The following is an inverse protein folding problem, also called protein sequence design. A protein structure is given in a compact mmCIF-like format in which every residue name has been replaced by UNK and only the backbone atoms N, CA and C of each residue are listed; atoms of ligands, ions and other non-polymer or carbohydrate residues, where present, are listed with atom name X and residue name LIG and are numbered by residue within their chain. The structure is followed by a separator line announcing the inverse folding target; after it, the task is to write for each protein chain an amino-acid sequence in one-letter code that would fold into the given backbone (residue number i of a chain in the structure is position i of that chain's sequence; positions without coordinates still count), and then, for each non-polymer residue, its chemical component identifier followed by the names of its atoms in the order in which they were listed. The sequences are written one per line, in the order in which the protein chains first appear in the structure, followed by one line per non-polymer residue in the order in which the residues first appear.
data_IF_631972166464
#
_entry.id   IF_631972166464
#
_cell.length_a   1.000
_cell.length_b   1.000
_cell.length_c   1.000
_cell.angle_alpha   90.00
_cell.angle_beta   90.00
_cell.angle_gamma   90.00
#
_symmetry.space_group_name_H-M   'P 1'
#
loop_
_entity.id
_entity.type
_entity.pdbx_description
1 polymer ?
#
# COMPACT_ATOMS: atom_id res chain seq x y z
N UNK A 1 -4.44 -17.65 9.90
CA UNK A 1 -2.77 -16.85 10.24
C UNK A 1 -2.46 -15.83 10.52
N UNK A 2 -1.80 -15.18 11.79
CA UNK A 2 -1.03 -13.80 11.50
C UNK A 2 -0.10 -13.45 10.45
N UNK A 3 -0.33 -12.07 10.18
CA UNK A 3 0.43 -11.88 8.75
C UNK A 3 1.62 -11.10 9.59
N UNK A 4 2.65 -11.86 10.30
CA UNK A 4 3.70 -11.45 10.59
C UNK A 4 5.26 -12.12 10.01
N UNK A 5 6.29 -11.54 10.01
CA UNK A 5 7.87 -11.56 9.53
C UNK A 5 7.94 -13.29 9.63
N UNK A 6 7.51 -13.57 10.70
CA UNK A 6 7.97 -15.18 10.87
C UNK A 6 6.96 -15.77 10.24
N UNK A 7 6.00 -16.03 10.65
CA UNK A 7 5.08 -16.40 9.75
C UNK A 7 4.91 -16.38 7.92
N UNK A 8 5.25 -15.51 7.45
CA UNK A 8 5.29 -15.35 6.21
C UNK A 8 6.89 -16.10 5.80
N UNK A 9 7.92 -15.88 6.55
CA UNK A 9 8.89 -16.84 6.35
C UNK A 9 8.88 -18.38 6.56
N UNK A 10 8.26 -18.54 7.27
CA UNK A 10 8.02 -20.34 7.74
C UNK A 10 6.98 -20.69 6.34
N UNK A 11 5.79 -19.96 5.85
CA UNK A 11 5.15 -19.94 4.70
C UNK A 11 5.92 -20.41 3.21
N UNK A 12 7.06 -19.20 3.09
CA UNK A 12 8.19 -19.49 2.05
C UNK A 12 8.82 -20.88 2.18
N UNK A 13 9.29 -21.03 3.27
CA UNK A 13 10.02 -22.10 3.51
C UNK A 13 8.91 -23.30 3.22
N UNK A 14 8.05 -24.09 3.87
CA UNK A 14 7.37 -24.89 3.50
C UNK A 14 6.86 -24.89 1.77
N UNK A 15 6.62 -23.84 1.10
CA UNK A 15 6.83 -23.75 -0.45
C UNK A 15 7.91 -24.05 -0.91
N UNK A 16 8.82 -24.41 -0.69
CA UNK A 16 10.59 -24.32 -1.24
C UNK A 16 10.60 -23.32 -2.22
N UNK A 17 10.20 -21.79 -1.30
CA UNK A 17 10.30 -20.73 -2.25
C UNK A 17 11.82 -20.00 -2.71
N UNK A 18 12.67 -20.74 -2.32
CA UNK A 18 14.25 -19.85 -2.73
C UNK A 18 14.38 -21.40 -3.62
N UNK A 19 14.04 -22.60 -3.82
CA UNK A 19 13.93 -23.16 -5.66
C UNK A 19 13.56 -22.42 -5.95
N UNK A 20 12.19 -22.38 -6.37
CA UNK A 20 11.65 -22.43 -7.35
C UNK A 20 11.30 -20.71 -7.68
N UNK A 21 11.28 -19.44 -6.87
CA UNK A 21 11.55 -18.14 -7.17
C UNK A 21 10.36 -17.43 -8.06
N UNK A 22 9.16 -18.29 -7.90
CA UNK A 22 7.87 -17.84 -8.37
C UNK A 22 7.78 -16.11 -8.01
N UNK A 23 7.13 -15.57 -9.04
CA UNK A 23 6.54 -13.63 -9.13
C UNK A 23 5.90 -13.51 -7.48
N UNK A 24 5.58 -13.39 -6.28
CA UNK A 24 5.11 -12.52 -5.36
C UNK A 24 4.50 -11.57 -5.47
N UNK A 25 2.88 -11.67 -6.22
CA UNK A 25 1.80 -10.84 -6.35
C UNK A 25 1.56 -10.19 -4.55
N UNK A 26 1.58 -9.01 -3.87
CA UNK A 26 1.48 -8.42 -2.32
C UNK A 26 1.41 -7.60 -2.64
N UNK A 27 0.21 -7.07 -1.46
CA UNK A 27 -0.19 -5.38 -1.02
C UNK A 27 0.93 -4.84 -0.50
N UNK A 28 0.70 -3.33 0.16
CA UNK A 28 2.33 -2.75 1.03
C UNK A 28 2.47 -3.17 1.89
N UNK A 29 1.72 -3.88 2.71
CA UNK A 29 1.91 -4.68 4.30
C UNK A 29 2.67 -6.24 4.20
N UNK A 30 2.38 -6.69 3.34
CA UNK A 30 2.86 -8.12 2.48
C UNK A 30 4.09 -7.50 2.19
N UNK A 31 4.63 -6.83 1.32
CA UNK A 31 5.58 -6.45 0.54
C UNK A 31 6.66 -5.49 1.54
N UNK A 32 5.97 -4.84 2.75
CA UNK A 32 6.90 -4.20 4.02
C UNK A 32 7.17 -5.43 4.68
N UNK A 33 6.98 -6.54 4.88
CA UNK A 33 7.50 -7.79 5.82
C UNK A 33 8.25 -8.64 4.62
N UNK A 34 8.05 -8.61 3.71
CA UNK A 34 9.44 -9.17 2.91
C UNK A 34 10.54 -8.48 2.54
N UNK A 35 10.31 -7.46 2.64
CA UNK A 35 11.25 -6.39 2.50
C UNK A 35 12.26 -6.21 3.55
N UNK A 36 11.55 -6.92 5.13
CA UNK A 36 12.29 -6.77 6.59
C UNK A 36 11.82 -5.70 7.34
N UNK A 37 10.43 -4.44 6.90
CA UNK A 37 10.71 -3.47 6.97
C UNK A 37 10.10 -3.32 8.16
N UNK A 38 10.06 -2.54 9.05
CA UNK A 38 8.91 -2.39 10.99
C UNK A 38 7.86 -1.70 10.47
N UNK A 39 6.74 -2.64 10.50
CA UNK A 39 5.34 -2.15 10.22
C UNK A 39 5.08 -1.11 11.53
N UNK A 40 3.86 -0.78 10.66
CA UNK A 40 3.60 0.53 11.60
C UNK A 40 4.08 1.86 11.11
N UNK A 41 3.51 2.96 12.54
CA UNK A 41 3.63 4.50 12.18
C UNK A 41 5.18 5.03 12.14
N UNK A 42 6.20 4.19 11.03
CA UNK A 42 7.21 4.32 11.13
C UNK A 42 8.35 5.74 10.68
N UNK A 43 9.17 6.14 10.78
CA UNK A 43 9.42 7.23 10.01
C UNK A 43 10.01 7.15 8.20
N UNK A 44 10.82 6.52 8.09
CA UNK A 44 10.81 5.87 6.65
C UNK A 44 10.52 4.66 6.23
N UNK A 45 9.06 4.52 5.87
CA UNK A 45 8.45 3.73 5.47
C UNK A 45 8.34 2.94 4.69
N UNK A 46 8.79 3.49 3.38
CA UNK A 46 8.98 3.39 2.07
C UNK A 46 10.27 2.81 1.79
N UNK A 47 9.73 1.61 0.81
CA UNK A 47 11.33 0.81 0.49
C UNK A 47 11.69 0.76 -0.51
N UNK A 48 11.40 1.82 -1.39
CA UNK A 48 11.80 2.65 -2.41
C UNK A 48 12.74 3.62 -1.76
N UNK A 49 12.41 4.63 -1.23
CA UNK A 49 13.40 5.97 -1.07
C UNK A 49 13.08 6.38 0.52
N UNK A 50 13.94 7.16 0.93
CA UNK A 50 13.93 7.38 2.27
C UNK A 50 13.12 8.40 2.40
N UNK A 51 11.84 8.61 2.14
CA UNK A 51 10.99 9.19 2.75
C UNK A 51 10.12 9.29 3.56
N UNK A 52 10.42 10.42 4.23
CA UNK A 52 10.24 10.73 6.02
C UNK A 52 8.36 11.08 6.13
N UNK A 53 7.87 10.12 6.34
CA UNK A 53 6.73 10.15 6.69
C UNK A 53 6.43 11.69 8.23
N UNK A 54 7.27 11.64 8.66
CA UNK A 54 7.49 12.57 10.22
C UNK A 54 7.33 14.11 9.40
N UNK A 55 7.85 14.87 8.08
CA UNK A 55 7.76 15.83 7.63
C UNK A 55 6.60 16.61 6.91
N UNK A 56 6.05 16.43 7.55
CA UNK A 56 4.71 17.02 7.25
C UNK A 56 4.10 18.36 5.89
N UNK A 57 5.11 19.30 6.23
CA UNK A 57 4.90 20.57 5.58
C UNK A 57 5.99 20.07 4.09
N UNK A 58 6.73 18.94 3.73
CA UNK A 58 7.36 18.73 2.99
C UNK A 58 6.39 17.66 1.94
N UNK A 59 5.74 17.08 2.32
CA UNK A 59 4.47 15.50 2.00
C UNK A 59 4.47 15.88 0.04
N UNK A 60 3.92 17.04 0.33
CA UNK A 60 2.93 17.89 -1.35
C UNK A 60 3.98 18.40 -2.13
N UNK A 61 5.70 19.17 -1.54
CA UNK A 61 5.61 20.10 -2.28
C UNK A 61 7.62 19.10 -2.65
N UNK A 62 8.05 18.64 -1.78
CA UNK A 62 9.05 17.17 -2.03
C UNK A 62 8.81 16.45 -2.89
N UNK A 63 9.24 16.00 -4.07
CA UNK A 63 8.47 15.23 -4.96
C UNK A 63 9.92 14.31 -4.82
N UNK A 64 11.05 14.37 -5.14
CA UNK A 64 12.57 13.72 -5.05
C UNK A 64 12.56 13.61 -3.90
N UNK A 65 12.76 12.44 -3.26
CA UNK A 65 13.16 12.17 -1.53
C UNK A 65 14.72 10.90 -2.39
N UNK A 66 15.87 10.92 -1.41
CA UNK A 66 16.73 9.65 -1.57
C UNK A 66 16.31 8.91 -1.63
N UNK A 67 16.94 7.80 -2.65
CA UNK A 67 16.86 6.15 -2.77
C UNK A 67 17.14 5.73 -1.84
N UNK A 68 16.31 4.65 -1.59
CA UNK A 68 16.52 3.56 -0.19
C UNK A 68 18.04 2.62 -0.95
N UNK A 69 19.04 2.88 -0.73
CA UNK A 69 20.26 2.11 -0.85
C UNK A 69 20.69 0.79 -0.56
N UNK A 70 20.08 0.86 0.69
CA UNK A 70 20.34 -0.44 1.61
C UNK A 70 19.01 -0.71 2.54
N UNK A 71 18.93 -2.13 2.42
CA UNK A 71 17.93 -3.08 3.17
C UNK A 71 18.63 -3.80 4.57
N UNK A 72 19.75 -3.22 5.00
CA UNK A 72 20.29 -4.29 6.50
C UNK A 72 19.63 -3.61 7.42
N UNK A 73 19.30 -4.40 8.05
CA UNK A 73 18.70 -4.84 9.68
C UNK A 73 19.58 -4.05 10.43
N UNK A 74 18.69 -2.85 11.21
CA UNK A 74 19.03 -2.18 12.26
C UNK A 74 18.89 -1.05 11.37
N UNK A 75 18.78 -0.46 10.44
CA UNK A 75 19.23 0.82 9.78
C UNK A 75 18.00 1.29 8.97
N UNK A 76 17.16 2.81 9.25
CA UNK A 76 16.31 3.17 8.83
C UNK A 76 15.14 2.73 8.38
N UNK A 77 14.79 1.88 9.61
CA UNK A 77 13.27 0.98 9.76
C UNK A 77 13.08 0.01 9.05
N UNK A 78 14.68 -1.29 8.80
CA UNK A 78 14.91 -2.58 8.40
C UNK A 78 14.84 -3.02 9.80
N UNK A 79 14.07 -3.84 9.86
CA UNK A 79 13.74 -4.67 11.40
C UNK A 79 14.27 -6.03 11.22
N UNK A 80 14.36 -6.79 10.13
CA UNK A 80 14.34 -8.34 9.58
C UNK A 80 15.37 -8.18 8.24
N UNK A 81 15.67 -9.59 8.12
CA UNK A 81 16.74 -9.35 6.36
C UNK A 81 15.21 -9.81 5.80
N UNK A 82 15.77 -9.81 4.82
CA UNK A 82 14.99 -9.43 3.40
C UNK A 82 14.46 -11.33 3.61
N UNK A 83 13.25 -11.27 3.07
CA UNK A 83 12.47 -12.81 2.49
C UNK A 83 12.54 -13.19 1.37
N UNK A 84 12.52 -12.22 0.25
CA UNK A 84 12.57 -12.19 -1.46
C UNK A 84 13.32 -11.09 -1.85
N UNK A 85 13.64 -11.41 -3.05
CA UNK A 85 14.26 -10.45 -3.50
C UNK A 85 13.69 -8.84 -3.86
N UNK A 86 13.38 -7.72 -4.27
CA UNK A 86 12.36 -6.53 -4.53
C UNK A 86 11.96 -6.71 -6.15
N UNK A 87 12.95 -7.67 -6.92
CA UNK A 87 12.00 -7.39 -8.08
C UNK A 87 11.44 -8.62 -8.79
N UNK A 88 10.94 -9.26 -7.85
CA UNK A 88 9.75 -10.68 -8.18
C UNK A 88 8.85 -10.27 -7.27
N UNK A 89 8.97 -9.54 -6.50
CA UNK A 89 8.03 -8.58 -5.99
C UNK A 89 6.78 -7.62 -6.43
N UNK A 90 5.16 -7.97 -7.09
CA UNK A 90 4.45 -7.28 -7.64
C UNK A 90 3.53 -6.53 -7.16
N UNK A 91 3.94 -5.10 -6.61
CA UNK A 91 2.61 -4.64 -6.08
C UNK A 91 1.17 -4.72 -6.87
N UNK A 92 0.75 -5.05 -6.63
CA UNK A 92 -0.87 -5.18 -7.34
C UNK A 92 -1.43 -3.51 -7.71
N UNK A 93 -1.96 -2.96 -9.11
CA UNK A 93 -2.22 -2.07 -9.18
C UNK A 93 -3.65 -1.64 -8.89
N UNK A 94 -4.66 -3.12 -8.26
CA UNK A 94 -5.71 -2.26 -7.78
C UNK A 94 -5.55 -1.83 -6.03
N UNK A 95 -4.37 -2.18 -5.78
CA UNK A 95 -4.36 -2.09 -3.87
C UNK A 95 -3.88 -0.72 -4.04
N UNK A 96 -3.04 -0.23 -4.25
CA UNK A 96 -3.01 0.98 -4.70
C UNK A 96 -3.85 2.31 -5.08
N UNK A 97 -4.81 1.84 -6.41
CA UNK A 97 -6.03 2.37 -6.66
C UNK A 97 -6.72 2.51 -5.02
N UNK A 98 -7.13 1.43 -4.68
CA UNK A 98 -7.74 1.26 -3.44
C UNK A 98 -7.53 2.35 -2.71
N UNK A 99 -6.57 2.60 -2.43
CA UNK A 99 -6.20 3.60 -1.43
C UNK A 99 -5.75 5.04 -1.87
N UNK A 100 -6.01 4.98 -2.87
CA UNK A 100 -5.49 6.33 -3.55
C UNK A 100 -7.27 6.97 -3.56
N UNK A 101 -7.89 5.64 -3.96
CA UNK A 101 -9.77 6.34 -3.93
C UNK A 101 -9.93 6.73 -2.34
N UNK A 102 -9.68 6.34 -1.31
CA UNK A 102 -10.15 5.62 -0.19
C UNK A 102 -9.53 7.38 0.42
N UNK A 103 -8.67 7.66 0.09
CA UNK A 103 -7.73 9.04 0.90
C UNK A 103 -8.08 9.86 0.00
N UNK A 104 -8.73 10.14 -1.16
CA UNK A 104 -9.42 11.15 -2.14
C UNK A 104 -11.25 11.47 -1.22
N UNK A 105 -11.78 10.29 -0.79
CA UNK A 105 -12.50 10.11 -0.43
C UNK A 105 -13.18 10.63 1.15
N UNK A 106 -12.19 10.73 1.78
CA UNK A 106 -11.82 11.33 3.05
C UNK A 106 -11.69 12.90 3.00
N UNK A 107 -10.74 12.95 1.96
CA UNK A 107 -10.56 14.49 2.17
C UNK A 107 -11.14 15.39 1.21
N UNK A 108 -12.41 14.58 0.52
CA UNK A 108 -13.64 15.13 0.12
C UNK A 108 -14.37 15.93 1.17
N UNK A 109 -14.69 17.12 0.76
CA UNK A 109 -16.27 17.78 1.28
C UNK A 109 -17.02 17.26 1.15
N UNK A 110 -17.90 16.82 2.43
CA UNK A 110 -19.10 15.92 2.63
C UNK A 110 -20.31 16.51 2.43
N UNK A 111 -20.52 18.03 2.01
CA UNK A 111 -21.72 18.50 1.88
C UNK A 111 -21.10 19.22 0.12
N UNK A 112 -20.03 18.82 -0.42
CA UNK A 112 -19.70 19.32 -1.73
C UNK A 112 -20.05 19.02 -3.23
N UNK A 113 -20.86 19.23 -4.28
CA UNK A 113 -20.75 18.57 -5.37
C UNK A 113 -20.21 17.47 -5.67
N UNK A 114 -19.41 16.61 -5.50
CA UNK A 114 -18.46 16.52 -5.46
C UNK A 114 -18.91 14.64 -4.54
N UNK A 115 -19.00 14.96 -3.68
CA UNK A 115 -19.12 14.26 -2.97
C UNK A 115 -20.52 13.74 -3.21
N UNK A 116 -21.75 14.75 -3.24
CA UNK A 116 -23.14 14.19 -3.72
C UNK A 116 -23.36 13.73 -4.81
N UNK A 117 -22.36 13.55 -5.89
CA UNK A 117 -22.40 12.92 -7.18
C UNK A 117 -21.90 11.83 -6.56
N UNK A 118 -21.10 10.71 -5.76
CA UNK A 118 -20.15 9.51 -5.31
C UNK A 118 -21.79 9.03 -4.80
N UNK A 119 -22.56 9.85 -3.88
CA UNK A 119 -23.99 9.16 -3.14
C UNK A 119 -24.80 8.92 -4.17
N UNK A 120 -25.12 9.92 -5.49
CA UNK A 120 -26.05 9.69 -6.60
C UNK A 120 -25.64 8.18 -7.03
N UNK A 121 -23.91 8.23 -7.55
CA UNK A 121 -23.71 7.56 -8.85
C UNK A 121 -23.89 6.00 -8.03
N UNK A 122 -23.72 5.99 -6.48
CA UNK A 122 -23.06 4.53 -5.91
C UNK A 122 -24.41 4.77 -5.21
N UNK A 123 -25.89 4.72 -5.05
CA UNK A 123 -26.94 4.89 -4.48
C UNK A 123 -27.03 3.53 -3.91
N UNK A 124 -26.76 2.34 -3.81
CA UNK A 124 -26.63 1.45 -3.23
C UNK A 124 -25.18 1.24 -2.22
N UNK A 125 -24.22 1.86 -2.08
CA UNK A 125 -23.58 2.10 -1.05
C UNK A 125 -24.32 3.21 -0.05
N UNK A 126 -24.01 2.88 1.50
CA UNK A 126 -24.58 3.99 2.42
C UNK A 126 -23.27 4.52 2.78
N UNK A 127 -23.80 6.00 3.07
CA UNK A 127 -23.42 7.14 2.98
C UNK A 127 -21.81 6.79 4.18
N UNK A 128 -22.51 6.58 5.02
CA UNK A 128 -20.80 5.70 6.02
C UNK A 128 -19.41 5.41 5.00
N UNK A 129 -19.98 4.27 3.91
CA UNK A 129 -19.19 3.46 3.25
C UNK A 129 -18.57 4.85 2.36
N UNK A 130 -18.77 5.77 1.63
CA UNK A 130 -18.41 6.46 0.64
C UNK A 130 -17.54 7.73 1.42
N UNK A 131 -17.95 7.98 2.84
CA UNK A 131 -17.02 9.02 3.67
C UNK A 131 -15.89 8.27 3.89
N UNK A 132 -15.69 6.92 4.31
CA UNK A 132 -14.72 6.58 4.71
C UNK A 132 -13.43 5.80 3.38
N UNK A 133 -14.06 5.81 2.34
CA UNK A 133 -13.85 5.62 0.41
C UNK A 133 -13.46 4.10 0.47
N UNK A 134 -14.56 3.46 1.44
CA UNK A 134 -14.85 1.84 0.95
C UNK A 134 -15.50 1.81 -0.19
N UNK A 135 -14.55 0.99 -1.46
CA UNK A 135 -15.10 1.26 -2.38
C UNK A 135 -14.59 -0.04 -3.13
N UNK A 136 -15.44 -0.83 -4.06
CA UNK A 136 -14.65 -2.42 -4.00
C UNK A 136 -13.96 -2.01 -6.02
N UNK A 137 -13.64 -2.36 -6.47
CA UNK A 137 -12.46 -2.64 -7.49
C UNK A 137 -13.60 -2.04 -8.91
N UNK A 138 -15.20 -2.37 -9.16
CA UNK A 138 -15.36 -2.39 -9.95
C UNK A 138 -16.31 -0.51 -10.13
N UNK A 139 -16.50 -0.42 -8.50
CA UNK A 139 -17.14 0.67 -8.59
C UNK A 139 -15.97 2.11 -8.88
N UNK A 140 -14.36 1.50 -8.22
CA UNK A 140 -13.35 2.41 -8.99
C UNK A 140 -13.14 2.39 -10.27
N UNK A 141 -13.06 1.56 -11.28
CA UNK A 141 -13.48 1.38 -12.86
C UNK A 141 -14.42 2.27 -13.11
N UNK A 142 -15.71 2.04 -12.64
CA UNK A 142 -16.68 3.15 -13.23
C UNK A 142 -16.29 4.26 -12.87
N UNK A 143 -15.70 4.59 -11.95
CA UNK A 143 -15.28 5.95 -11.34
C UNK A 143 -14.46 7.31 -12.18
N UNK A 144 -13.33 5.90 -12.65
CA UNK A 144 -12.31 6.37 -13.41
C UNK A 144 -12.59 6.17 -15.08
N UNK A 145 -13.43 5.38 -14.81
CA UNK A 145 -13.75 5.28 -16.62
C UNK A 145 -12.55 4.31 -17.13
N UNK A 146 -12.26 3.57 -16.53
CA UNK A 146 -10.80 2.64 -16.85
C UNK A 146 -11.58 1.21 -17.69
N UNK A 147 -10.95 1.75 -18.87
CA UNK A 147 -11.40 0.39 -19.95
C UNK A 147 -10.02 -0.41 -19.44
N UNK A 148 -10.23 -1.83 -20.21
CA UNK A 148 -9.24 -2.99 -20.21
C UNK A 148 -8.93 -3.09 -21.61
#
# INVERSE_FOLDING_TARGET
MKETYHNLKHLLEMINYSKYGWQICADLKVMSLLMGLQLGYTKYCCFLCLWDSRTIALHYIKRDWPQRASLKPGVINVKHPLLAEPHIIIISPLHIKLGLVKILAKAMDKNGPAFKYLHEKFSRLSVAKIKVGVFVGTQIKQLFRLQV
#
